data_IF_760464029220
#
_entry.id   IF_760464029220
#
_cell.length_a   1.000
_cell.length_b   1.000
_cell.length_c   1.000
_cell.angle_alpha   90.00
_cell.angle_beta   90.00
_cell.angle_gamma   90.00
#
_symmetry.space_group_name_H-M   'P 1'
#
loop_
_entity.id
_entity.type
_entity.pdbx_description
1 polymer ?
#
# COMPACT_ATOMS: atom_id res chain seq x y z
N UNK A 1 21.04 4.69 -1.39
CA UNK A 1 20.90 3.84 0.13
C UNK A 1 19.43 4.58 0.82
N UNK A 2 18.86 4.28 1.54
CA UNK A 2 18.09 4.50 2.58
C UNK A 2 18.76 5.54 3.32
N UNK A 3 17.97 6.52 4.01
CA UNK A 3 17.86 7.03 5.27
C UNK A 3 18.01 6.15 6.70
N UNK A 4 18.46 6.52 7.58
CA UNK A 4 18.28 5.70 8.35
C UNK A 4 18.08 6.57 9.81
N UNK A 5 17.00 5.78 11.28
CA UNK A 5 17.20 6.21 12.25
C UNK A 5 18.21 5.86 13.25
N UNK A 6 18.59 6.41 14.32
CA UNK A 6 19.17 6.37 15.39
C UNK A 6 19.63 5.16 15.57
N UNK A 7 18.60 3.84 15.60
CA UNK A 7 18.47 2.46 16.08
C UNK A 7 18.93 1.64 14.30
N UNK A 8 19.33 2.28 13.29
CA UNK A 8 19.56 1.98 11.69
C UNK A 8 18.18 1.39 11.18
N UNK A 9 17.15 1.78 11.28
CA UNK A 9 15.81 1.40 11.21
C UNK A 9 15.78 2.33 9.55
N UNK A 10 15.52 1.55 8.62
CA UNK A 10 15.78 2.06 7.24
C UNK A 10 14.26 2.85 6.98
N UNK A 11 14.63 4.63 6.55
CA UNK A 11 13.60 5.40 6.18
C UNK A 11 13.06 5.18 4.73
N UNK A 12 12.11 5.04 4.82
CA UNK A 12 11.46 4.50 3.01
C UNK A 12 10.52 5.62 2.23
N UNK A 13 10.20 6.64 3.07
CA UNK A 13 9.32 7.99 2.97
C UNK A 13 10.06 9.20 2.37
N UNK A 14 9.01 10.30 1.86
CA UNK A 14 10.00 11.15 1.51
C UNK A 14 11.00 11.98 2.93
N UNK A 15 12.16 12.01 2.59
CA UNK A 15 13.33 12.63 3.43
C UNK A 15 12.85 13.98 4.47
N UNK A 16 12.04 14.91 3.85
CA UNK A 16 11.60 15.52 4.74
C UNK A 16 10.78 15.61 5.58
N UNK A 17 9.68 14.95 5.47
CA UNK A 17 8.66 13.93 6.54
C UNK A 17 9.58 12.66 7.41
N UNK A 18 10.90 12.55 7.65
CA UNK A 18 11.13 11.74 8.62
C UNK A 18 10.79 12.18 9.81
N UNK A 19 10.45 11.33 10.67
CA UNK A 19 10.03 11.77 11.93
C UNK A 19 11.56 12.19 13.22
N UNK A 20 12.07 12.95 13.56
CA UNK A 20 12.97 13.06 14.74
C UNK A 20 13.59 11.90 15.76
N UNK A 21 12.09 10.53 15.96
CA UNK A 21 12.30 9.99 16.56
C UNK A 21 12.26 8.71 15.84
N UNK A 22 12.08 8.80 14.52
CA UNK A 22 12.13 7.36 13.55
C UNK A 22 13.07 6.01 14.13
N UNK A 23 12.29 5.16 14.11
CA UNK A 23 13.19 4.26 14.86
C UNK A 23 12.42 2.53 14.29
N UNK A 24 13.27 1.48 14.59
CA UNK A 24 12.03 0.18 14.72
C UNK A 24 10.68 0.41 15.35
N UNK A 25 10.33 0.76 16.01
CA UNK A 25 9.13 0.57 17.03
C UNK A 25 8.00 1.48 15.92
N UNK A 26 8.12 2.44 15.30
CA UNK A 26 7.43 3.17 14.75
C UNK A 26 7.38 2.32 13.47
N UNK A 27 8.66 1.99 12.63
CA UNK A 27 8.44 1.35 11.66
C UNK A 27 7.81 -0.20 11.68
N UNK A 28 7.35 -1.00 12.71
CA UNK A 28 6.85 -1.95 13.12
C UNK A 28 5.18 -2.15 13.12
N UNK A 29 5.20 -0.47 13.46
CA UNK A 29 3.55 -0.52 14.09
C UNK A 29 3.04 -0.24 12.70
N UNK A 30 3.73 0.74 11.78
CA UNK A 30 3.34 1.32 10.55
C UNK A 30 3.05 0.03 9.50
N UNK A 31 4.06 -0.94 9.46
CA UNK A 31 3.87 -2.30 8.58
C UNK A 31 2.87 -2.94 9.25
N UNK A 32 2.70 -3.12 10.44
CA UNK A 32 1.54 -4.46 11.06
C UNK A 32 -0.01 -3.66 10.45
N UNK A 33 -0.11 -2.49 10.68
CA UNK A 33 -1.10 -1.41 10.17
C UNK A 33 -1.72 -1.92 8.54
N UNK A 34 -0.40 -1.70 7.76
CA UNK A 34 -0.52 -2.39 6.39
C UNK A 34 -1.16 -3.86 6.02
N UNK A 35 -0.55 -4.64 6.79
CA UNK A 35 -0.68 -6.08 7.07
C UNK A 35 -2.30 -6.24 7.58
N UNK A 36 -2.49 -5.76 8.26
CA UNK A 36 -3.47 -6.02 8.68
C UNK A 36 -4.75 -5.36 8.45
N UNK A 37 -4.52 -3.92 7.39
CA UNK A 37 -5.55 -3.19 6.18
C UNK A 37 -5.71 -3.91 5.05
N UNK A 38 -4.49 -4.61 4.86
CA UNK A 38 -4.11 -5.52 3.75
C UNK A 38 -5.55 -6.72 4.10
N UNK A 39 -5.04 -7.77 5.21
CA UNK A 39 -6.05 -8.65 5.49
C UNK A 39 -7.42 -8.70 5.42
N UNK A 40 -8.02 -7.79 5.89
CA UNK A 40 -9.18 -7.24 6.47
C UNK A 40 -10.37 -6.29 5.29
N UNK A 41 -9.17 -5.50 4.11
CA UNK A 41 -10.04 -5.06 3.16
C UNK A 41 -9.79 -5.20 2.26
N UNK A 42 -8.92 -5.89 1.79
CA UNK A 42 -8.19 -5.98 -0.09
C UNK A 42 -8.16 -7.54 -0.07
N UNK A 43 -7.75 -8.61 1.00
CA UNK A 43 -7.54 -9.41 0.70
C UNK A 43 -8.56 -11.00 1.64
N UNK A 44 -9.61 -9.75 1.62
CA UNK A 44 -10.69 -10.83 2.55
C UNK A 44 -10.81 -12.21 2.01
N UNK A 45 -10.63 -12.59 0.76
CA UNK A 45 -11.53 -13.65 0.07
C UNK A 45 -10.21 -14.80 0.20
N UNK A 46 -8.71 -14.34 0.61
CA UNK A 46 -7.69 -15.32 0.95
C UNK A 46 -7.44 -15.28 1.81
N UNK A 47 -6.39 -16.57 2.08
CA UNK A 47 -5.72 -16.56 3.03
C UNK A 47 -4.44 -15.82 2.89
N UNK A 48 -4.15 -15.66 4.18
CA UNK A 48 -2.90 -14.15 4.17
C UNK A 48 -1.43 -14.53 4.21
N UNK A 49 -1.08 -15.08 3.48
CA UNK A 49 0.34 -15.97 3.28
C UNK A 49 1.76 -15.01 3.70
N UNK A 50 1.41 -13.81 3.78
CA UNK A 50 2.09 -12.80 4.50
C UNK A 50 2.98 -12.31 5.93
N UNK A 51 3.84 -12.11 6.23
CA UNK A 51 3.91 -11.54 7.74
C UNK A 51 4.39 -10.35 8.08
N UNK A 52 4.52 -10.01 8.59
CA UNK A 52 5.30 -8.15 8.78
C UNK A 52 6.38 -7.98 8.22
N UNK A 53 7.75 -9.09 8.06
CA UNK A 53 8.94 -9.31 7.74
C UNK A 53 8.90 -8.48 6.10
N UNK A 54 7.98 -9.99 5.16
CA UNK A 54 7.46 -10.29 4.26
C UNK A 54 7.27 -8.59 3.71
N UNK A 55 6.10 -8.22 4.80
CA UNK A 55 5.57 -6.69 3.91
C UNK A 55 6.49 -5.56 3.84
N UNK A 56 7.15 -5.58 5.05
CA UNK A 56 8.36 -4.73 5.22
C UNK A 56 9.48 -4.50 4.03
N UNK A 57 9.93 -5.91 3.77
CA UNK A 57 11.01 -6.16 2.72
C UNK A 57 10.02 -5.56 0.89
N UNK A 58 8.91 -5.45 1.32
CA UNK A 58 8.11 -5.74 0.34
C UNK A 58 8.39 -3.87 -0.20
N UNK A 59 7.93 -2.93 0.84
CA UNK A 59 8.18 -1.53 0.99
C UNK A 59 9.23 -1.51 0.88
N UNK A 60 10.56 -1.96 1.46
CA UNK A 60 12.29 -1.37 1.09
C UNK A 60 12.32 -2.00 -0.70
N UNK A 61 11.80 -2.93 -0.96
CA UNK A 61 12.19 -3.30 -2.44
C UNK A 61 11.30 -2.69 -3.49
N UNK A 62 10.14 -2.35 -3.42
CA UNK A 62 9.45 -1.36 -4.37
C UNK A 62 9.78 0.15 -4.28
N UNK A 63 10.37 0.39 -3.28
CA UNK A 63 10.96 1.93 -3.32
C UNK A 63 12.36 2.40 -3.31
N UNK A 64 13.16 1.28 -3.78
CA UNK A 64 14.24 0.92 -4.06
C UNK A 64 14.31 1.11 -5.48
N UNK A 65 13.25 -0.15 -6.00
CA UNK A 65 13.10 -0.04 -7.65
C UNK A 65 12.36 1.22 -8.13
N UNK A 66 12.11 2.32 -7.58
CA UNK A 66 11.68 2.96 -8.08
C UNK A 66 12.56 4.04 -8.21
N UNK A 67 13.04 4.54 -6.96
CA UNK A 67 14.38 5.22 -7.02
C UNK A 67 15.43 4.92 -7.98
N UNK A 68 15.56 3.63 -8.10
CA UNK A 68 16.85 3.51 -8.80
C UNK A 68 17.13 3.50 -10.09
N UNK A 69 18.37 3.91 -10.22
CA UNK A 69 19.16 4.72 -11.59
C UNK A 69 19.59 3.46 -12.23
N UNK A 70 19.17 3.34 -13.36
CA UNK A 70 19.57 2.36 -14.61
C UNK A 70 20.13 2.66 -15.62
N UNK A 71 21.63 2.51 -15.42
CA UNK A 71 23.00 2.22 -16.22
C UNK A 71 22.61 1.66 -17.40
N UNK A 72 22.60 2.13 -19.39
CA UNK A 72 22.69 1.34 -19.95
C UNK A 72 23.56 0.30 -20.19
N UNK A 73 24.49 0.30 -19.46
CA UNK A 73 25.89 -0.28 -19.84
C UNK A 73 25.61 -1.93 -18.35
N UNK A 74 24.85 -1.84 -17.78
CA UNK A 74 24.47 -2.90 -16.74
C UNK A 74 24.06 -3.46 -17.60
N UNK A 75 24.86 -5.17 -17.17
CA UNK A 75 24.41 -6.12 -17.59
C UNK A 75 22.53 -6.68 -17.55
N UNK A 76 21.92 -5.76 -16.17
CA UNK A 76 20.73 -6.45 -15.86
C UNK A 76 19.34 -4.29 -16.15
N UNK A 77 19.95 -4.19 -17.25
CA UNK A 77 19.56 -3.16 -17.43
C UNK A 77 17.62 -3.03 -17.83
N UNK A 78 18.00 -3.34 -18.63
CA UNK A 78 16.28 -4.88 -19.37
C UNK A 78 15.52 -5.13 -18.16
N UNK A 79 16.21 -5.59 -16.81
CA UNK A 79 15.30 -6.12 -15.94
C UNK A 79 14.76 -5.50 -15.07
N UNK A 80 16.03 -4.38 -14.85
CA UNK A 80 15.63 -3.16 -13.59
C UNK A 80 14.55 -2.30 -14.17
N UNK A 81 14.55 -1.62 -15.43
CA UNK A 81 13.50 -1.07 -16.26
C UNK A 81 12.22 -1.42 -16.18
N UNK A 82 12.40 -3.09 -16.62
CA UNK A 82 10.82 -3.87 -16.26
C UNK A 82 10.32 -3.14 -15.25
N UNK A 83 11.25 -3.54 -14.16
CA UNK A 83 11.06 -3.13 -12.47
C UNK A 83 10.42 -2.29 -12.04
N UNK A 84 11.69 -1.20 -12.59
CA UNK A 84 10.45 0.43 -12.18
C UNK A 84 9.42 0.60 -12.81
N UNK A 85 9.38 0.35 -14.44
CA UNK A 85 7.90 0.24 -15.00
C UNK A 85 6.68 -0.08 -14.55
N UNK A 86 6.85 -1.62 -13.83
CA UNK A 86 5.80 -2.24 -12.96
C UNK A 86 5.63 -2.30 -11.53
N UNK A 87 6.88 -1.22 -11.14
CA UNK A 87 6.32 -1.24 -9.48
C UNK A 87 6.55 0.61 -9.92
N UNK A 88 5.97 1.61 -10.71
CA UNK A 88 6.39 2.62 -10.30
C UNK A 88 5.05 3.27 -9.65
N UNK A 89 4.86 4.27 -9.35
CA UNK A 89 3.93 4.87 -8.65
C UNK A 89 3.19 5.36 -9.38
N UNK A 90 1.92 5.29 -8.99
CA UNK A 90 0.64 5.84 -10.47
C UNK A 90 0.41 7.30 -11.05
N UNK A 91 0.86 7.78 -10.07
CA UNK A 91 1.15 9.12 -10.30
C UNK A 91 1.86 10.15 -10.05
N UNK A 92 3.34 9.33 -9.71
CA UNK A 92 4.65 9.65 -9.25
C UNK A 92 4.81 10.59 -8.11
N UNK A 93 3.67 10.42 -7.07
CA UNK A 93 3.90 11.02 -6.06
C UNK A 93 4.86 10.58 -4.88
N UNK A 94 5.40 11.26 -3.92
CA UNK A 94 6.22 10.89 -3.46
C UNK A 94 5.32 10.40 -2.15
N UNK A 95 6.13 9.60 -1.53
CA UNK A 95 5.17 8.58 -0.25
C UNK A 95 5.20 9.56 0.88
N UNK A 96 4.36 9.09 1.92
CA UNK A 96 4.39 9.67 3.46
C UNK A 96 4.02 8.62 4.48
N UNK A 97 4.54 8.81 5.83
CA UNK A 97 4.15 7.79 6.51
C UNK A 97 2.91 8.51 7.15
N UNK A 98 2.01 9.53 7.26
CA UNK A 98 1.82 10.33 7.98
C UNK A 98 -0.12 9.77 8.07
N UNK A 99 -1.18 9.29 8.89
CA UNK A 99 -2.24 9.38 8.75
C UNK A 99 -2.73 10.08 8.54
N UNK A 100 -3.89 9.84 7.60
CA UNK A 100 -4.48 10.97 7.19
C UNK A 100 -4.33 11.41 6.30
N UNK A 101 -3.13 11.59 5.64
CA UNK A 101 -2.64 12.08 4.17
C UNK A 101 -3.03 11.76 3.06
N UNK A 102 -2.85 12.04 2.21
CA UNK A 102 -3.00 11.81 0.92
C UNK A 102 -1.92 11.00 0.33
N UNK A 103 -1.06 11.66 0.66
CA UNK A 103 0.20 10.74 0.49
C UNK A 103 1.12 9.47 1.01
N UNK A 104 0.23 9.06 2.10
CA UNK A 104 0.46 8.06 2.88
C UNK A 104 0.48 6.46 1.85
N UNK A 105 1.68 6.02 2.25
CA UNK A 105 1.64 5.22 1.23
C UNK A 105 0.62 4.23 2.28
N UNK A 106 0.41 2.82 1.06
CA UNK A 106 -0.60 2.18 1.09
C UNK A 106 -0.07 0.42 0.61
N UNK A 107 -0.42 -0.33 1.13
CA UNK A 107 -0.33 -1.48 0.72
C UNK A 107 -1.53 -2.14 -0.26
N UNK A 108 -1.19 -1.99 -1.79
CA UNK A 108 -2.49 -2.25 -2.33
C UNK A 108 -2.80 -3.18 -4.03
N UNK A 109 -3.78 -3.59 -4.22
CA UNK A 109 -3.38 -4.35 -5.38
C UNK A 109 -2.72 -4.35 -6.39
N UNK A 110 -2.03 -5.01 -7.62
CA UNK A 110 -1.26 -4.62 -8.47
C UNK A 110 -2.72 -5.06 -9.40
N UNK A 111 -3.12 -6.25 -9.19
CA UNK A 111 -4.05 -6.55 -10.17
C UNK A 111 -5.33 -7.25 -9.36
N UNK A 112 -6.58 -6.25 -9.77
CA UNK A 112 -7.71 -6.79 -8.86
C UNK A 112 -8.52 -8.40 -8.79
N UNK A 113 -9.17 -8.88 -7.52
CA UNK A 113 -9.74 -9.79 -8.19
C UNK A 113 -8.52 -11.00 -7.98
N UNK A 114 -7.76 -10.86 -7.75
CA UNK A 114 -6.53 -12.17 -7.34
C UNK A 114 -6.22 -11.80 -5.77
N UNK A 115 -5.40 -13.30 -5.38
CA UNK A 115 -4.90 -12.61 -3.94
C UNK A 115 -3.74 -11.91 -3.76
N UNK A 116 -3.70 -10.88 -2.48
CA UNK A 116 -2.49 -10.38 -2.56
C UNK A 116 -1.48 -10.73 -2.05
N UNK A 117 -0.21 -11.25 -2.70
CA UNK A 117 0.82 -11.85 -2.18
C UNK A 117 2.15 -10.76 -2.32
N UNK A 118 3.10 -11.06 -1.65
CA UNK A 118 4.24 -10.03 -1.90
C UNK A 118 5.47 -10.95 -2.88
N UNK A 119 4.99 -12.12 -2.93
CA UNK A 119 6.07 -12.76 -3.76
C UNK A 119 7.29 -13.12 -2.99
N UNK A 120 7.47 -12.38 -1.50
CA UNK A 120 8.51 -13.02 -0.93
C UNK A 120 8.12 -14.57 -0.46
N UNK A 121 9.25 -15.86 0.18
CA UNK A 121 8.88 -16.84 1.13
C UNK A 121 9.01 -16.23 2.14
N UNK A 122 8.15 -17.09 2.96
CA UNK A 122 7.94 -16.84 4.94
C UNK A 122 8.92 -16.28 5.49
N UNK A 123 10.48 -16.87 5.39
CA UNK A 123 11.58 -16.22 5.83
C UNK A 123 12.75 -16.37 4.54
N UNK A 124 12.69 -15.01 4.35
CA UNK A 124 13.16 -14.76 3.10
C UNK A 124 14.97 -14.45 3.57
N UNK A 125 15.84 -15.35 2.44
CA UNK A 125 17.53 -14.97 3.16
C UNK A 125 18.19 -13.75 2.03
N UNK A 126 17.42 -13.87 0.63
CA UNK A 126 18.13 -13.24 -0.30
C UNK A 126 17.27 -12.82 -1.44
N UNK A 127 17.65 -11.32 -1.95
CA UNK A 127 17.19 -10.62 -2.95
C UNK A 127 16.65 -11.36 -3.75
N UNK A 128 17.51 -12.44 -4.58
CA UNK A 128 17.06 -13.66 -6.05
C UNK A 128 15.80 -14.18 -5.61
N UNK A 129 15.37 -14.93 -4.02
CA UNK A 129 14.17 -15.27 -3.60
C UNK A 129 12.83 -14.44 -4.17
N UNK A 130 12.92 -13.28 -4.03
CA UNK A 130 12.47 -12.33 -4.38
C UNK A 130 11.89 -12.21 -5.97
N UNK A 131 13.23 -12.15 -6.25
CA UNK A 131 13.28 -11.90 -8.05
C UNK A 131 12.79 -13.28 -8.74
N UNK A 132 12.09 -14.64 -7.87
CA UNK A 132 12.26 -15.63 -8.58
C UNK A 132 10.70 -15.74 -8.11
N UNK A 133 10.04 -15.10 -7.07
CA UNK A 133 9.10 -15.08 -6.76
C UNK A 133 7.80 -14.07 -7.80
N UNK A 134 8.41 -13.18 -7.84
CA UNK A 134 7.87 -11.94 -9.01
C UNK A 134 6.66 -12.12 -9.56
N UNK A 135 6.47 -13.45 -10.08
CA UNK A 135 5.73 -13.37 -11.11
C UNK A 135 4.30 -14.09 -10.39
N UNK A 136 4.20 -14.02 -8.88
CA UNK A 136 3.53 -14.09 -7.66
C UNK A 136 3.12 -13.29 -7.16
N UNK A 137 4.09 -11.81 -7.03
CA UNK A 137 3.56 -10.36 -6.57
C UNK A 137 2.54 -10.23 -7.00
N UNK A 138 1.28 -9.71 -6.02
CA UNK A 138 0.06 -9.24 -6.64
C UNK A 138 -0.25 -7.63 -5.44
N UNK A 139 1.19 -6.93 -5.23
CA UNK A 139 1.13 -5.96 -4.10
C UNK A 139 2.20 -4.65 -4.99
N UNK A 140 1.12 -3.52 -4.85
CA UNK A 140 1.95 -2.33 -5.14
C UNK A 140 2.45 -1.23 -3.95
N UNK A 141 2.56 -1.04 -3.71
CA UNK A 141 3.44 0.66 -2.88
C UNK A 141 2.95 1.68 -3.65
N UNK A 142 2.04 2.19 -3.07
CA UNK A 142 1.31 3.62 -3.70
C UNK A 142 1.05 4.50 -2.82
N UNK A 143 0.77 5.60 -3.02
CA UNK A 143 0.15 6.60 -2.01
C UNK A 143 -1.23 6.12 -2.21
N UNK A 144 -2.10 6.94 -0.73
CA UNK A 144 -3.66 6.43 -0.66
C UNK A 144 -3.95 7.41 -2.07
N UNK A 145 -3.80 8.41 -2.02
CA UNK A 145 -4.34 8.96 -3.36
C UNK A 145 -4.58 8.17 -4.73
N UNK A 146 -3.17 7.60 -5.23
CA UNK A 146 -3.36 6.66 -6.42
C UNK A 146 -4.07 5.42 -6.32
N UNK A 147 -4.53 4.86 -4.88
CA UNK A 147 -5.20 3.73 -4.51
C UNK A 147 -6.26 3.95 -4.97
N UNK A 148 -6.48 5.19 -4.13
CA UNK A 148 -8.35 5.71 -4.28
C UNK A 148 -8.36 6.20 -5.75
N UNK A 149 -7.25 6.84 -6.62
CA UNK A 149 -8.36 7.25 -7.92
C UNK A 149 -8.67 5.87 -8.77
N UNK A 150 -7.71 4.59 -8.40
CA UNK A 150 -8.10 3.20 -8.95
C UNK A 150 -9.55 2.37 -8.44
N UNK A 151 -10.08 3.00 -7.36
CA UNK A 151 -10.58 1.74 -6.81
C UNK A 151 -11.86 1.69 -7.77
N UNK A 152 -12.29 2.35 -8.55
CA UNK A 152 -13.37 1.84 -8.98
C UNK A 152 -13.47 2.23 -10.50
N UNK A 153 -11.85 1.87 -10.84
CA UNK A 153 -11.94 2.10 -12.76
C UNK A 153 -11.22 0.28 -12.84
N UNK A 154 -11.42 0.02 -13.90
CA UNK A 154 -10.77 -0.84 -15.04
C UNK A 154 -9.44 -0.48 -15.31
N UNK A 155 -8.39 -1.36 -15.16
CA UNK A 155 -6.57 -1.13 -15.72
C UNK A 155 -7.29 -0.48 -16.83
N UNK A 156 -7.93 -0.70 -17.90
CA UNK A 156 -7.88 0.22 -18.86
C UNK A 156 -7.85 1.66 -18.93
N UNK A 157 -8.83 1.88 -18.00
CA UNK A 157 -8.56 3.27 -18.18
C UNK A 157 -7.28 4.42 -17.25
N UNK A 158 -6.58 3.70 -16.80
CA UNK A 158 -5.75 4.36 -15.56
C UNK A 158 -4.70 4.91 -16.66
N UNK A 159 -4.57 4.70 -17.79
CA UNK A 159 -3.47 5.97 -18.77
C UNK A 159 -4.61 7.36 -18.62
N UNK A 160 -5.95 7.04 -19.06
CA UNK A 160 -6.68 8.04 -19.16
C UNK A 160 -6.56 9.14 -17.49
N UNK A 161 -6.92 8.45 -16.55
CA UNK A 161 -6.83 9.03 -15.35
C UNK A 161 -5.68 9.96 -15.14
N UNK A 162 -4.67 9.29 -15.50
CA UNK A 162 -3.02 10.13 -15.02
C UNK A 162 -3.28 11.26 -15.62
N UNK A 163 -3.45 10.88 -16.72
CA UNK A 163 -3.85 12.29 -17.95
C UNK A 163 -4.46 13.55 -17.79
N UNK A 164 -5.75 13.28 -16.85
CA UNK A 164 -6.65 13.75 -16.12
C UNK A 164 -6.09 14.85 -15.05
N UNK A 165 -5.31 13.77 -14.30
CA UNK A 165 -4.63 14.71 -13.44
C UNK A 165 -3.65 15.36 -13.61
N UNK A 166 -2.49 15.08 -14.81
CA UNK A 166 -1.89 15.96 -15.04
C UNK A 166 -2.19 17.08 -15.81
N UNK A 167 -3.47 17.42 -16.64
CA UNK A 167 -4.04 18.27 -17.03
C UNK A 167 -4.96 19.34 -16.05
N UNK A 168 -4.66 18.89 -14.79
CA UNK A 168 -5.51 20.30 -14.05
C UNK A 168 -4.41 21.09 -13.65
N UNK A 169 -4.90 21.97 -13.28
CA UNK A 169 -3.94 23.11 -12.90
C UNK A 169 -4.13 24.32 -11.89
N UNK A 170 -3.59 23.92 -10.98
CA UNK A 170 -3.59 24.31 -10.21
C UNK A 170 -3.23 25.48 -9.79
N UNK A 171 -4.00 27.04 -9.16
CA UNK A 171 -3.89 27.96 -8.80
C UNK A 171 -2.47 28.63 -8.08
N UNK A 172 -1.69 28.59 -8.12
CA UNK A 172 -0.41 28.36 -7.16
C UNK A 172 0.27 29.77 -6.27
N UNK A 173 -0.66 30.77 -6.94
CA UNK A 173 -1.03 32.02 -6.91
C UNK A 173 -1.38 32.50 -5.41
N UNK A 174 -2.52 31.32 -4.83
CA UNK A 174 -3.26 30.90 -3.40
C UNK A 174 -2.20 29.84 -2.77
N UNK A 175 -1.04 29.51 -3.08
CA UNK A 175 -0.18 28.64 -2.28
C UNK A 175 0.86 29.03 -1.49
N UNK A 176 0.73 29.13 -0.49
CA UNK A 176 1.94 29.23 0.72
C UNK A 176 2.70 28.49 0.96
N UNK A 177 3.55 28.39 0.12
CA UNK A 177 5.02 27.82 0.39
C UNK A 177 5.95 27.63 1.53
N UNK A 178 5.70 29.13 2.62
CA UNK A 178 6.47 29.32 3.36
C UNK A 178 5.90 28.50 4.53
N UNK A 179 4.92 27.64 4.37
CA UNK A 179 4.05 27.41 5.65
C UNK A 179 4.80 26.22 5.87
N UNK A 180 5.24 25.34 7.09
CA UNK A 180 6.04 24.81 7.66
C UNK A 180 5.45 23.36 7.09
N UNK A 181 6.37 22.11 6.90
CA UNK A 181 5.94 21.23 7.04
C UNK A 181 5.54 20.67 8.43
N UNK A 182 4.22 20.61 8.92
CA UNK A 182 3.49 20.04 10.25
C UNK A 182 4.43 18.89 11.14
N UNK A 183 4.59 18.74 12.20
CA UNK A 183 5.25 18.18 13.06
C UNK A 183 4.85 16.78 12.88
N UNK A 184 5.04 15.92 12.24
CA UNK A 184 4.98 14.32 12.69
C UNK A 184 4.36 13.93 13.79
N UNK A 185 3.32 13.40 13.96
CA UNK A 185 3.04 12.90 15.48
C UNK A 185 2.66 11.02 15.66
N UNK A 186 3.63 10.61 16.03
CA UNK A 186 3.78 9.17 16.07
C UNK A 186 2.25 8.60 16.96
N UNK A 187 1.82 9.73 17.84
CA UNK A 187 0.42 9.34 18.41
C UNK A 187 -0.36 9.19 17.68
N UNK A 188 -0.63 9.69 16.60
CA UNK A 188 -2.05 9.50 15.20
C UNK A 188 -1.93 8.10 14.95
N UNK A 189 -0.78 7.65 14.84
CA UNK A 189 -0.20 6.56 14.00
C UNK A 189 -0.72 5.41 15.19
N UNK A 190 -0.28 5.60 16.48
CA UNK A 190 -0.69 4.80 17.59
C UNK A 190 -2.43 4.57 17.98
N UNK A 191 -3.23 5.78 17.32
CA UNK A 191 -4.40 5.66 17.98
C UNK A 191 -4.96 4.62 16.65
N UNK A 192 -4.62 5.21 15.69
CA UNK A 192 -5.59 4.08 14.06
C UNK A 192 -4.80 2.85 14.97
N UNK A 193 -4.29 2.64 15.52
CA UNK A 193 -4.25 0.56 15.68
C UNK A 193 -5.20 0.45 16.53
N UNK A 194 -4.98 1.44 17.66
CA UNK A 194 -6.12 1.02 19.02
C UNK A 194 -7.64 1.00 18.25
N UNK A 195 -8.05 2.03 17.17
CA UNK A 195 -9.27 1.74 16.35
C UNK A 195 -9.37 0.44 15.65
N UNK A 196 -8.51 0.19 14.94
CA UNK A 196 -8.25 -1.31 13.76
C UNK A 196 -8.51 -2.05 14.67
N UNK A 197 -8.30 -2.34 15.96
CA UNK A 197 -8.10 -3.43 17.07
C UNK A 197 -9.68 -3.29 17.72
N UNK A 198 -10.36 -2.09 17.71
CA UNK A 198 -11.62 -2.28 18.55
C UNK A 198 -12.25 -2.17 17.57
N UNK A 199 -12.60 -2.36 15.99
CA UNK A 199 -13.24 -3.09 14.98
C UNK A 199 -13.53 -4.58 14.99
N UNK A 200 -13.03 -5.25 15.58
CA UNK A 200 -12.98 -6.70 15.77
C UNK A 200 -14.05 -7.23 16.97
N UNK A 201 -14.32 -6.29 17.58
CA UNK A 201 -15.92 -6.66 18.41
C UNK A 201 -17.38 -6.52 17.74
N UNK A 202 -17.18 -6.12 16.29
CA UNK A 202 -18.76 -5.85 16.31
C UNK A 202 -19.12 -6.45 15.26
N UNK A 203 -18.46 -7.59 14.11
CA UNK A 203 -18.77 -8.09 13.38
C UNK A 203 -18.82 -9.57 13.17
N UNK A 204 -19.30 -10.45 14.56
CA UNK A 204 -19.54 -12.10 14.33
C UNK A 204 -21.05 -11.92 14.96
N UNK A 205 -21.99 -10.82 14.31
CA UNK A 205 -23.56 -11.60 14.45
C UNK A 205 -23.67 -12.25 13.00
N UNK A 206 -23.36 -13.76 13.29
CA UNK A 206 -24.21 -15.00 12.63
C UNK A 206 -25.67 -14.37 12.52
N UNK A 207 -26.27 -13.60 11.06
CA UNK A 207 -27.59 -13.77 10.85
C UNK A 207 -27.81 -15.48 10.41
N UNK A 208 -27.98 -16.36 10.97
CA UNK A 208 -27.80 -17.74 10.98
C UNK A 208 -29.53 -17.63 9.67
N UNK A 209 -29.26 -18.64 8.82
CA UNK A 209 -30.28 -18.96 8.13
C UNK A 209 -31.41 -19.25 8.33
N UNK A 210 -32.57 -18.82 8.54
CA UNK A 210 -33.91 -19.11 8.52
C UNK A 210 -34.99 -18.48 7.85
N UNK A 211 -35.29 -18.71 6.30
CA UNK A 211 -36.66 -19.00 5.51
C UNK A 211 -36.73 -19.99 4.54
N UNK A 212 -36.94 -21.20 5.09
CA UNK A 212 -37.65 -22.15 4.26
C UNK A 212 -38.89 -22.49 5.00
N UNK A 213 -39.86 -22.06 3.95
CA UNK A 213 -41.08 -22.36 3.51
C UNK A 213 -42.58 -21.83 4.29
N UNK A 214 -43.18 -21.20 3.43
CA UNK A 214 -44.68 -22.10 2.85
C UNK A 214 -44.92 -21.33 2.09
N UNK A 215 -44.95 -22.52 0.88
CA UNK A 215 -46.34 -22.19 -0.41
C UNK A 215 -47.12 -22.39 0.06
N UNK A 216 -48.31 -21.30 0.24
CA UNK A 216 -49.87 -22.35 0.02
C UNK A 216 -50.68 -21.34 -0.99
N UNK A 217 -51.10 -22.13 -1.94
CA UNK A 217 -51.69 -22.14 -3.49
C UNK A 217 -53.24 -20.93 -3.11
N UNK A 218 -53.51 -20.05 -3.49
CA UNK A 218 -54.49 -19.66 -4.18
C UNK A 218 -54.74 -19.95 -5.95
N UNK A 219 -55.32 -20.61 -6.53
CA UNK A 219 -55.50 -20.93 -7.63
C UNK A 219 -57.07 -20.18 -8.13
N UNK A 220 -56.81 -19.55 -9.62
CA UNK A 220 -58.40 -18.86 -9.73
C UNK A 220 -59.82 -19.17 -9.21
N UNK A 221 -60.25 -17.68 -8.98
CA UNK A 221 -61.62 -16.95 -8.88
C UNK A 221 -61.79 -15.60 -8.99
#
# INVERSE_FOLDING_TARGET
MLPRGSDNCPYFAHLDTMPTDWGWECCIHIVLRRLNGMKRWCNKKWETVDNPTTILLEIIFQVCVQGMVVDSNDPDADSKKRLQGTYAEFLGLPFDIRAHNGLTFVVAHKHHGAQMRTGWPSDPTTLQERLDGDANNNILIETRTSNYLKNQFAESWYPILQRAVADIRMPLEYANEDLPMGPYNAWFERMDLQLLDDDDDEEDQDVGDEYEEDIDAEING
#
